data_IF_429257163549
#
_entry.id   IF_429257163549
#
_cell.length_a   1.000
_cell.length_b   1.000
_cell.length_c   1.000
_cell.angle_alpha   90.00
_cell.angle_beta   90.00
_cell.angle_gamma   90.00
#
_symmetry.space_group_name_H-M   'P 1'
#
loop_
_entity.id
_entity.type
_entity.pdbx_description
1 polymer ?
#
# COMPACT_ATOMS: atom_id res chain seq x y z
N UNK A 1 -2.46 74.14 27.78
CA UNK A 1 -1.84 74.86 28.14
C UNK A 1 -0.46 74.54 27.65
N UNK A 2 -0.22 75.47 26.66
CA UNK A 2 1.23 75.81 26.83
C UNK A 2 2.18 75.56 26.66
N UNK A 3 3.09 75.36 25.73
CA UNK A 3 4.17 75.96 25.06
C UNK A 3 5.51 75.59 25.66
N UNK A 4 6.53 75.48 25.09
CA UNK A 4 8.23 76.26 24.47
C UNK A 4 8.80 75.65 24.00
N UNK A 5 8.66 76.26 22.71
CA UNK A 5 10.46 76.12 21.85
C UNK A 5 11.58 76.21 22.80
N UNK A 6 12.66 75.87 21.98
CA UNK A 6 14.16 77.06 22.17
C UNK A 6 14.90 76.30 21.07
N UNK A 7 15.40 77.16 20.20
CA UNK A 7 16.55 77.44 19.09
C UNK A 7 17.46 77.58 19.64
N UNK A 8 18.36 77.06 18.35
CA UNK A 8 19.83 77.76 17.89
C UNK A 8 21.08 77.37 18.74
N UNK A 9 21.90 77.20 17.95
CA UNK A 9 23.22 77.99 17.11
C UNK A 9 24.13 76.93 16.56
N UNK A 10 24.58 77.55 15.20
CA UNK A 10 25.14 77.02 14.19
C UNK A 10 26.62 77.76 15.03
N UNK A 11 27.95 77.55 14.72
CA UNK A 11 29.19 78.21 14.14
C UNK A 11 29.73 77.41 13.28
N UNK A 12 30.98 78.05 12.63
CA UNK A 12 31.10 78.10 10.84
C UNK A 12 32.86 77.91 11.13
N UNK A 13 32.87 77.12 10.21
CA UNK A 13 34.64 77.19 9.69
C UNK A 13 35.95 78.00 10.24
N UNK A 14 36.65 78.21 9.83
CA UNK A 14 37.52 77.64 8.14
C UNK A 14 38.58 76.29 8.07
N UNK A 15 38.74 76.27 6.68
CA UNK A 15 39.88 75.44 6.14
C UNK A 15 41.33 75.96 5.92
N UNK A 16 42.23 74.80 6.26
CA UNK A 16 43.74 75.41 5.73
C UNK A 16 44.34 73.93 4.96
N UNK A 17 44.74 74.40 3.87
CA UNK A 17 45.27 73.25 2.57
C UNK A 17 46.65 72.84 3.38
N UNK A 18 47.30 72.08 3.35
CA UNK A 18 48.62 71.28 2.99
C UNK A 18 48.77 70.68 1.91
N UNK A 19 49.22 70.82 0.37
CA UNK A 19 49.46 69.75 -0.66
C UNK A 19 50.69 69.02 -0.11
N UNK A 20 51.23 67.90 -0.20
CA UNK A 20 52.61 67.40 -0.74
C UNK A 20 52.30 66.19 -1.18
N UNK A 21 52.82 66.12 -2.21
CA UNK A 21 52.73 64.70 -3.12
C UNK A 21 54.09 63.54 -2.42
N UNK A 22 53.96 62.48 -2.32
CA UNK A 22 55.11 61.26 -2.93
C UNK A 22 54.47 59.86 -3.63
N UNK A 23 54.87 59.43 -4.73
CA UNK A 23 55.51 58.47 -5.29
C UNK A 23 54.66 57.33 -5.29
N UNK A 24 53.94 56.95 -6.01
CA UNK A 24 53.63 55.39 -7.04
C UNK A 24 54.52 54.05 -5.83
N UNK A 25 54.10 53.37 -5.52
CA UNK A 25 53.98 52.07 -5.55
C UNK A 25 53.06 50.92 -6.54
N UNK A 26 52.63 50.59 -7.22
CA UNK A 26 51.38 49.83 -7.46
C UNK A 26 51.85 48.86 -7.51
N UNK A 27 51.06 48.32 -6.51
CA UNK A 27 51.84 46.61 -6.16
C UNK A 27 50.03 45.83 -6.71
N UNK A 28 50.03 45.28 -8.31
CA UNK A 28 48.81 44.76 -8.28
C UNK A 28 48.63 43.53 -7.27
N UNK A 29 47.80 43.57 -6.43
CA UNK A 29 47.80 42.48 -6.01
C UNK A 29 46.33 41.69 -6.63
N UNK A 30 46.22 40.75 -8.61
CA UNK A 30 45.77 40.16 -8.63
C UNK A 30 45.49 38.98 -7.60
N UNK A 31 44.63 39.28 -6.66
CA UNK A 31 43.90 38.08 -6.00
C UNK A 31 42.86 37.10 -7.42
N UNK A 32 43.74 35.92 -7.57
CA UNK A 32 43.15 34.74 -7.87
C UNK A 32 42.26 34.41 -7.18
N UNK A 33 41.19 34.74 -7.08
CA UNK A 33 39.77 34.07 -6.36
C UNK A 33 39.74 33.12 -7.34
N UNK A 34 40.72 31.94 -6.97
CA UNK A 34 40.24 30.56 -6.83
C UNK A 34 38.86 30.71 -6.51
N UNK A 35 38.20 30.39 -7.45
CA UNK A 35 36.48 30.04 -7.57
C UNK A 35 36.47 28.91 -6.54
N UNK A 36 36.56 28.50 -5.57
CA UNK A 36 36.05 27.41 -4.71
C UNK A 36 34.85 27.23 -4.99
N UNK A 37 34.14 26.86 -6.25
CA UNK A 37 32.64 26.29 -5.99
C UNK A 37 32.53 25.16 -5.21
N UNK A 38 31.93 26.03 -4.45
CA UNK A 38 31.48 24.86 -3.01
C UNK A 38 30.59 24.15 -3.73
N UNK A 39 30.70 22.85 -4.14
CA UNK A 39 30.07 21.61 -4.55
C UNK A 39 28.71 22.05 -3.41
N UNK A 40 28.15 22.23 -3.78
CA UNK A 40 26.34 22.45 -2.35
C UNK A 40 26.87 21.01 -2.63
N UNK A 41 26.60 20.28 -1.35
CA UNK A 41 26.41 19.02 -0.84
C UNK A 41 24.91 19.05 -0.77
N UNK A 42 24.49 18.08 -1.69
CA UNK A 42 22.94 18.22 -2.29
C UNK A 42 22.60 17.08 -0.62
N UNK A 43 21.24 17.86 -0.45
CA UNK A 43 20.34 17.62 0.57
C UNK A 43 20.16 16.43 0.94
N UNK A 44 20.16 15.58 1.78
CA UNK A 44 19.71 14.43 2.21
C UNK A 44 18.33 14.09 2.30
N UNK A 45 17.65 12.79 1.47
CA UNK A 45 16.63 12.62 1.34
C UNK A 45 16.24 11.99 2.75
N UNK A 46 15.34 12.30 3.37
CA UNK A 46 14.41 11.52 4.71
C UNK A 46 13.88 10.67 4.54
N UNK A 47 13.24 9.51 4.37
CA UNK A 47 12.74 8.64 4.27
C UNK A 47 12.29 7.60 5.43
N UNK A 48 10.59 7.90 5.54
CA UNK A 48 10.09 6.65 6.87
C UNK A 48 9.30 5.62 6.19
N UNK A 49 9.23 4.57 6.63
CA UNK A 49 8.41 3.63 6.82
C UNK A 49 7.33 3.73 7.78
N UNK A 50 6.42 3.22 7.75
CA UNK A 50 5.07 3.08 8.59
C UNK A 50 4.76 1.57 8.30
N UNK A 51 4.46 1.13 9.42
CA UNK A 51 3.44 -0.50 9.03
C UNK A 51 3.03 -1.54 10.54
N UNK A 52 2.26 -2.18 10.73
CA UNK A 52 1.70 -2.87 11.80
C UNK A 52 2.81 -3.70 12.35
N UNK A 53 3.17 -3.47 13.50
CA UNK A 53 3.79 -4.47 14.45
C UNK A 53 3.03 -5.16 15.43
N UNK A 54 1.91 -4.34 15.38
CA UNK A 54 0.93 -5.13 17.14
C UNK A 54 -0.83 -4.84 16.01
N UNK A 55 -1.45 -5.83 16.88
CA UNK A 55 -2.58 -5.99 16.10
C UNK A 55 -3.19 -7.03 15.17
N UNK A 56 -3.78 -6.92 14.20
CA UNK A 56 -4.65 -7.79 13.25
C UNK A 56 -3.44 -8.80 12.31
N UNK A 57 -2.79 -7.85 12.15
CA UNK A 57 -1.76 -7.40 11.03
C UNK A 57 -0.17 -7.43 11.06
N UNK A 58 0.23 -7.71 12.30
CA UNK A 58 1.07 -7.50 13.01
C UNK A 58 2.41 -8.75 12.55
N UNK A 59 2.04 -10.15 11.67
CA UNK A 59 3.13 -10.86 11.30
C UNK A 59 3.34 -10.61 10.16
N UNK A 60 2.57 -9.05 9.34
CA UNK A 60 3.05 -8.94 7.93
C UNK A 60 4.33 -7.70 7.82
N UNK A 61 4.59 -7.40 9.48
CA UNK A 61 5.60 -6.14 9.28
C UNK A 61 6.71 -6.37 8.69
N UNK A 62 7.72 -7.56 9.14
CA UNK A 62 9.00 -8.07 8.45
C UNK A 62 8.58 -7.63 6.82
N UNK A 63 7.68 -8.49 6.40
CA UNK A 63 7.40 -8.18 5.32
C UNK A 63 7.41 -7.50 4.35
N UNK A 64 5.97 -6.36 4.82
CA UNK A 64 6.26 -4.88 4.40
C UNK A 64 7.69 -4.05 4.30
N UNK A 65 8.33 -3.98 5.28
CA UNK A 65 9.43 -3.19 5.50
C UNK A 65 10.45 -4.00 4.30
N UNK A 66 10.64 -5.34 4.71
CA UNK A 66 11.71 -6.23 3.15
C UNK A 66 11.53 -6.02 2.03
N UNK A 67 9.68 -5.64 1.66
CA UNK A 67 9.50 -5.40 0.77
C UNK A 67 9.73 -3.84 0.30
N UNK A 68 9.26 -2.69 0.76
CA UNK A 68 9.88 -1.66 0.70
C UNK A 68 11.86 -1.30 0.60
N UNK A 69 12.48 -1.99 1.52
CA UNK A 69 13.40 -1.99 1.32
C UNK A 69 14.13 -2.46 -0.01
N UNK A 70 13.66 -4.05 -0.23
CA UNK A 70 14.26 -4.63 -1.27
C UNK A 70 14.24 -3.19 -3.16
N UNK A 71 13.01 -3.06 -3.17
CA UNK A 71 13.19 -1.67 -4.11
C UNK A 71 14.00 -1.00 -3.78
N UNK A 72 13.91 0.14 -2.70
CA UNK A 72 15.10 1.07 -2.20
C UNK A 72 16.71 0.41 -2.89
N UNK A 73 16.44 -0.97 -2.12
CA UNK A 73 17.98 -1.52 -2.44
C UNK A 73 18.68 -1.49 -3.92
N UNK A 74 17.34 -2.45 -4.59
CA UNK A 74 17.76 -2.58 -5.87
C UNK A 74 17.70 -1.39 -6.82
N UNK A 75 16.92 -0.15 -6.54
CA UNK A 75 17.29 0.93 -7.47
C UNK A 75 17.65 2.21 -6.81
N UNK A 76 17.60 2.42 -5.71
CA UNK A 76 18.74 3.32 -5.01
C UNK A 76 19.74 3.07 -4.54
N UNK A 77 19.94 1.69 -4.25
CA UNK A 77 20.96 1.87 -4.18
C UNK A 77 21.60 1.13 -2.19
N UNK A 78 20.18 1.48 -1.58
CA UNK A 78 20.97 0.97 -0.07
C UNK A 78 21.05 -0.46 0.34
N UNK A 79 21.61 -0.82 1.03
CA UNK A 79 21.83 -1.50 1.85
C UNK A 79 21.73 -2.27 3.21
N UNK A 80 20.61 -3.22 3.10
CA UNK A 80 19.86 -4.22 4.50
C UNK A 80 20.82 -3.99 5.30
N UNK A 81 20.81 -3.75 6.39
CA UNK A 81 21.47 -3.67 7.69
C UNK A 81 21.58 -5.35 8.22
N UNK A 82 20.59 -5.88 7.84
CA UNK A 82 20.45 -7.75 8.68
C UNK A 82 19.48 -8.12 7.19
N UNK A 83 19.85 -9.21 7.00
CA UNK A 83 19.33 -9.97 5.56
C UNK A 83 17.94 -10.96 6.22
N UNK A 84 18.36 -11.36 7.56
CA UNK A 84 17.07 -11.86 8.39
C UNK A 84 16.33 -11.38 9.41
N UNK A 85 16.22 -9.73 9.80
CA UNK A 85 15.44 -8.74 9.81
C UNK A 85 15.30 -7.75 9.71
N UNK A 86 14.44 -7.49 8.13
CA UNK A 86 14.21 -6.05 7.16
C UNK A 86 13.82 -5.24 8.30
N UNK A 87 13.42 -4.95 9.28
CA UNK A 87 12.88 -4.09 10.36
C UNK A 87 14.50 -3.37 10.94
N UNK A 88 15.40 -4.02 10.74
CA UNK A 88 16.99 -3.56 11.28
C UNK A 88 16.90 -2.32 9.98
N UNK A 89 16.26 -1.90 9.37
CA UNK A 89 16.30 -0.69 8.53
C UNK A 89 17.39 -1.10 7.29
N UNK A 90 18.21 0.32 6.92
CA UNK A 90 19.15 0.01 5.71
C UNK A 90 20.45 0.88 6.04
N UNK A 91 21.27 1.10 5.40
CA UNK A 91 22.42 2.45 5.39
C UNK A 91 22.53 2.73 3.66
N UNK A 92 23.57 3.71 3.48
CA UNK A 92 24.06 4.56 2.06
C UNK A 92 22.63 4.24 1.10
N UNK A 93 22.96 4.55 -0.13
CA UNK A 93 21.91 4.99 -0.91
C UNK A 93 21.94 6.43 -1.77
N UNK A 94 21.44 6.84 -2.63
CA UNK A 94 21.95 7.78 -3.29
C UNK A 94 21.22 7.93 -4.84
N UNK A 95 20.55 8.76 -4.65
CA UNK A 95 19.24 9.13 -5.61
C UNK A 95 19.68 10.80 -6.64
N UNK A 96 20.15 11.07 -7.63
CA UNK A 96 20.78 12.28 -8.20
C UNK A 96 21.78 13.39 -7.17
N UNK A 97 22.64 12.44 -6.51
CA UNK A 97 23.57 12.89 -5.78
C UNK A 97 23.33 13.21 -4.50
N UNK A 98 21.71 12.90 -4.20
CA UNK A 98 20.97 12.99 -2.99
C UNK A 98 21.37 12.26 -1.61
N UNK A 99 21.95 12.02 -0.76
CA UNK A 99 21.93 10.59 -0.32
C UNK A 99 20.82 10.01 0.14
N UNK A 100 20.67 9.07 0.67
CA UNK A 100 19.14 8.69 1.78
C UNK A 100 19.40 8.30 3.18
N UNK A 101 18.39 8.42 3.75
CA UNK A 101 18.62 8.17 5.21
C UNK A 101 17.15 7.49 5.57
N UNK A 102 17.42 6.58 6.28
CA UNK A 102 16.21 6.25 6.79
C UNK A 102 16.31 6.89 8.23
N UNK A 103 14.93 7.44 8.72
CA UNK A 103 14.61 8.13 10.24
C UNK A 103 14.14 7.60 10.76
N UNK A 104 13.27 6.48 10.74
CA UNK A 104 12.96 5.94 11.40
C UNK A 104 11.93 4.41 10.58
N UNK A 105 11.31 3.73 11.12
CA UNK A 105 10.11 2.93 10.99
C UNK A 105 9.27 2.48 11.93
N UNK A 106 8.14 2.81 11.59
CA UNK A 106 6.93 3.24 12.87
C UNK A 106 6.57 1.86 13.01
N UNK A 107 5.22 1.80 14.08
CA UNK A 107 5.36 1.00 14.84
C UNK A 107 3.65 0.88 14.62
N UNK A 108 2.26 0.79 14.34
CA UNK A 108 1.32 0.62 14.55
C UNK A 108 0.49 -0.62 14.68
N UNK A 109 -0.93 -0.43 14.86
CA UNK A 109 -1.38 -1.50 15.64
C UNK A 109 -3.06 -1.66 15.05
N UNK A 110 -3.13 -1.24 13.52
CA UNK A 110 -4.45 -1.41 12.81
C UNK A 110 -5.72 0.03 13.28
N UNK A 111 -5.43 0.92 14.54
CA UNK A 111 -5.94 1.97 14.71
C UNK A 111 -5.22 3.33 14.08
N UNK A 112 -6.02 3.63 13.69
CA UNK A 112 -5.87 5.46 13.10
C UNK A 112 -5.46 6.10 13.93
N UNK A 113 -5.62 6.12 14.94
CA UNK A 113 -4.96 7.18 15.90
C UNK A 113 -3.37 6.78 16.45
N UNK A 114 -3.12 5.82 16.41
CA UNK A 114 -1.58 4.83 16.39
C UNK A 114 -0.93 5.63 15.26
N UNK A 115 -1.42 5.24 14.16
CA UNK A 115 -0.96 5.72 12.84
C UNK A 115 -0.58 7.36 12.83
N UNK A 116 -1.59 7.85 13.65
CA UNK A 116 -0.98 9.43 13.70
C UNK A 116 -0.22 9.92 14.57
N UNK A 117 -0.07 8.97 16.17
CA UNK A 117 0.92 9.28 16.47
C UNK A 117 2.36 8.81 16.18
N UNK A 118 2.60 7.52 14.94
CA UNK A 118 3.25 7.93 14.60
C UNK A 118 3.67 8.16 13.47
N UNK A 119 2.79 8.44 12.52
CA UNK A 119 3.13 9.24 11.71
C UNK A 119 3.46 11.36 12.05
N UNK A 120 3.28 11.42 12.97
CA UNK A 120 3.68 12.43 13.81
C UNK A 120 5.17 12.95 14.06
N UNK A 121 5.29 11.07 14.76
CA UNK A 121 7.00 11.39 15.31
C UNK A 121 7.78 10.78 13.90
N UNK A 122 7.38 10.53 12.88
CA UNK A 122 8.25 9.78 12.23
C UNK A 122 8.57 11.09 10.75
N UNK A 123 7.34 11.87 10.72
CA UNK A 123 7.25 13.58 9.70
C UNK A 123 7.65 14.65 10.76
N UNK A 124 7.26 14.99 11.59
CA UNK A 124 7.65 15.81 12.64
C UNK A 124 8.60 15.98 13.35
N UNK A 125 8.66 15.21 14.10
CA UNK A 125 9.92 14.64 15.16
C UNK A 125 11.61 14.81 14.86
N UNK A 126 11.04 13.04 13.78
CA UNK A 126 12.40 12.52 13.44
C UNK A 126 12.43 13.37 11.27
N UNK A 127 11.59 14.21 11.61
CA UNK A 127 11.84 15.29 9.78
C UNK A 127 11.81 14.29 8.76
N UNK A 128 11.29 13.73 8.68
CA UNK A 128 11.08 12.79 7.61
C UNK A 128 10.40 13.76 6.23
N UNK A 129 10.98 13.47 4.87
CA UNK A 129 10.36 14.09 3.79
C UNK A 129 9.53 13.29 3.06
N UNK A 130 9.50 12.26 3.16
CA UNK A 130 8.88 11.32 2.35
C UNK A 130 8.15 9.53 3.63
N UNK A 131 7.40 9.66 3.57
CA UNK A 131 6.75 8.49 4.19
C UNK A 131 6.35 7.15 2.93
N UNK A 132 6.65 5.85 3.39
CA UNK A 132 6.20 4.61 2.86
C UNK A 132 5.15 3.91 3.78
N UNK A 133 3.74 3.57 3.45
CA UNK A 133 2.99 2.87 4.44
C UNK A 133 1.98 4.06 4.62
N UNK A 134 0.59 3.63 5.40
CA UNK A 134 0.49 2.02 6.33
C UNK A 134 0.08 1.30 5.28
N UNK A 135 -0.01 -0.06 6.14
CA UNK A 135 0.22 -1.09 6.15
C UNK A 135 -2.12 -1.15 5.75
N UNK A 136 -2.69 -0.82 7.13
CA UNK A 136 -4.08 -1.43 7.50
C UNK A 136 -5.01 -0.10 6.93
N UNK A 137 -6.56 -0.76 6.22
CA UNK A 137 -6.85 0.40 5.75
C UNK A 137 -7.65 1.83 7.36
N UNK A 138 -8.03 1.57 8.04
CA UNK A 138 -8.37 2.57 8.49
C UNK A 138 -7.25 3.56 9.17
N UNK A 139 -5.99 3.16 9.06
CA UNK A 139 -4.82 4.14 9.35
C UNK A 139 -4.49 4.72 8.05
N UNK A 140 -4.97 4.09 6.76
CA UNK A 140 -4.63 4.88 5.35
C UNK A 140 -5.41 6.04 5.41
N UNK A 141 -6.42 5.63 6.00
CA UNK A 141 -7.85 6.73 5.37
C UNK A 141 -7.16 8.00 6.94
N UNK A 142 -6.57 7.82 7.85
CA UNK A 142 -6.22 8.87 8.46
C UNK A 142 -4.63 9.56 8.53
N UNK A 143 -4.08 8.66 8.00
CA UNK A 143 -2.51 9.60 7.09
C UNK A 143 -2.72 10.24 6.15
N UNK A 144 -4.15 9.70 5.17
CA UNK A 144 -4.19 10.50 3.92
C UNK A 144 -5.14 12.06 4.30
N UNK A 145 -5.45 11.68 5.21
CA UNK A 145 -6.21 13.38 5.75
C UNK A 145 -4.89 13.94 6.66
N UNK A 146 -4.51 13.55 7.21
CA UNK A 146 -2.74 14.10 7.47
C UNK A 146 -2.18 14.59 6.45
N UNK A 147 -1.87 13.89 5.52
CA UNK A 147 -1.24 14.35 3.96
C UNK A 147 -1.47 15.28 3.76
N UNK A 148 -2.84 15.50 3.52
CA UNK A 148 -3.86 16.48 2.96
C UNK A 148 -3.54 17.98 3.44
N UNK A 149 -3.32 18.03 4.41
CA UNK A 149 -2.82 18.89 5.50
C UNK A 149 -1.35 19.50 5.29
N UNK A 150 -0.16 18.17 5.19
CA UNK A 150 0.86 18.49 5.03
C UNK A 150 1.42 18.13 3.67
N UNK A 151 0.84 19.03 2.59
CA UNK A 151 1.27 19.46 1.12
C UNK A 151 2.81 19.37 0.59
N UNK A 152 3.06 20.04 1.63
CA UNK A 152 4.65 20.12 1.14
C UNK A 152 5.57 18.47 1.74
N UNK A 153 5.06 17.55 1.78
CA UNK A 153 5.56 15.97 2.09
C UNK A 153 4.69 15.26 1.38
N UNK A 154 5.61 14.18 0.93
CA UNK A 154 4.95 13.28 0.31
C UNK A 154 5.11 11.83 0.74
N UNK A 155 3.94 11.59 0.66
CA UNK A 155 3.80 9.75 0.93
C UNK A 155 3.15 8.90 0.11
N UNK A 156 3.48 7.74 0.07
CA UNK A 156 3.51 6.25 -1.07
C UNK A 156 2.63 5.47 0.04
N UNK A 157 1.67 4.61 -0.42
CA UNK A 157 0.62 3.69 0.49
C UNK A 157 1.66 2.84 0.71
N UNK A 158 1.52 1.63 1.65
CA UNK A 158 2.17 0.17 2.07
C UNK A 158 0.87 -0.36 1.00
N UNK A 159 0.72 -1.47 1.83
CA UNK A 159 -0.44 -2.38 1.01
C UNK A 159 -1.85 -1.84 1.77
N UNK A 160 -2.18 -0.81 2.62
CA UNK A 160 -4.06 -0.30 2.87
C UNK A 160 -4.62 -0.27 1.52
N UNK A 161 -5.60 -1.06 1.72
CA UNK A 161 -6.63 -1.31 0.53
C UNK A 161 -8.08 -0.53 1.15
N UNK A 162 -8.44 0.34 1.90
CA UNK A 162 -9.64 1.14 2.46
C UNK A 162 -9.86 1.76 0.90
N UNK A 163 -10.89 1.90 0.50
CA UNK A 163 -11.36 2.61 -0.59
C UNK A 163 -11.31 4.29 -0.55
N UNK A 164 -11.91 4.65 0.75
CA UNK A 164 -11.65 6.04 1.09
C UNK A 164 -10.28 6.44 0.98
N UNK A 165 -9.66 5.94 1.12
CA UNK A 165 -8.26 6.70 1.38
C UNK A 165 -7.57 7.75 -0.18
N UNK A 166 -7.87 7.12 -1.50
CA UNK A 166 -8.24 7.49 -2.13
C UNK A 166 -9.18 8.15 -2.95
N UNK A 167 -10.26 7.52 -2.89
CA UNK A 167 -11.77 7.76 -3.36
C UNK A 167 -12.30 8.91 -2.74
N UNK A 168 -12.22 9.11 -1.47
CA UNK A 168 -13.26 10.22 -0.47
C UNK A 168 -12.30 11.16 -0.23
N UNK A 169 -10.73 10.40 0.38
CA UNK A 169 -10.20 11.72 1.36
C UNK A 169 -9.12 12.86 0.23
N UNK A 170 -8.98 12.03 -1.03
CA UNK A 170 -8.35 12.64 -1.87
C UNK A 170 -6.71 13.41 -1.69
N UNK A 171 -6.10 13.56 -0.81
CA UNK A 171 -5.26 14.40 -0.55
C UNK A 171 -3.99 14.11 -1.50
N UNK A 172 -3.43 15.45 -1.90
CA UNK A 172 -3.12 15.70 -3.60
C UNK A 172 -1.54 15.09 -3.72
N UNK A 173 -1.09 14.51 -2.69
CA UNK A 173 0.21 14.18 -1.65
C UNK A 173 0.34 12.73 -1.28
N UNK A 174 -0.39 12.32 -1.13
CA UNK A 174 -0.81 10.78 -1.13
C UNK A 174 -0.94 9.92 -2.80
N UNK A 175 -0.04 8.60 -2.69
CA UNK A 175 -0.36 7.65 -4.15
C UNK A 175 -0.45 6.52 -3.63
N UNK A 176 -0.84 5.44 -4.39
CA UNK A 176 -1.04 4.24 -4.07
C UNK A 176 -1.02 3.19 -5.87
N UNK A 177 -0.14 2.84 -5.24
CA UNK A 177 0.70 2.03 -6.66
C UNK A 177 0.26 0.45 -6.14
N UNK A 178 -0.97 0.26 -5.76
CA UNK A 178 -1.44 -0.79 -5.37
C UNK A 178 -2.89 -1.19 -5.54
N UNK A 179 -3.86 -2.40 -5.95
CA UNK A 179 -5.17 -2.35 -5.55
C UNK A 179 -5.54 -2.07 -3.92
N UNK A 180 -6.77 -1.69 -4.14
CA UNK A 180 -7.42 -1.47 -3.11
C UNK A 180 -8.47 -3.09 -2.79
N UNK A 181 -9.16 -3.57 -1.77
CA UNK A 181 -10.25 -4.41 -0.95
C UNK A 181 -11.22 -4.48 -2.44
N UNK A 182 -11.54 -3.05 -2.84
CA UNK A 182 -12.46 -3.78 -3.91
C UNK A 182 -11.83 -4.29 -5.10
N UNK A 183 -10.99 -3.78 -5.46
CA UNK A 183 -10.28 -3.90 -6.70
C UNK A 183 -9.69 -5.46 -6.68
N UNK A 184 -9.20 -5.77 -5.54
CA UNK A 184 -8.65 -6.96 -4.89
C UNK A 184 -9.61 -8.44 -5.15
N UNK A 185 -10.94 -8.09 -5.26
CA UNK A 185 -11.89 -8.73 -4.98
C UNK A 185 -12.82 -9.07 -6.38
N UNK A 186 -12.04 -8.35 -7.53
CA UNK A 186 -12.81 -8.49 -8.87
C UNK A 186 -12.32 -9.99 -9.60
N UNK A 187 -13.81 -10.24 -10.06
CA UNK A 187 -13.79 -11.47 -10.93
C UNK A 187 -14.59 -13.03 -9.59
N UNK A 188 -14.16 -12.53 -8.01
CA UNK A 188 -14.85 -13.77 -7.67
C UNK A 188 -15.91 -13.97 -7.11
N UNK A 189 -16.98 -13.12 -7.52
CA UNK A 189 -18.07 -13.36 -7.67
C UNK A 189 -19.24 -13.48 -8.89
N UNK A 190 -18.07 -13.53 -10.06
CA UNK A 190 -18.64 -13.94 -11.10
C UNK A 190 -17.99 -15.61 -11.16
N UNK A 191 -16.65 -15.86 -10.39
CA UNK A 191 -16.67 -17.20 -10.66
C UNK A 191 -17.65 -18.08 -9.32
N UNK A 192 -18.01 -17.32 -8.43
CA UNK A 192 -19.25 -18.06 -7.57
C UNK A 192 -20.55 -18.27 -8.16
N UNK A 193 -20.77 -17.17 -9.22
CA UNK A 193 -21.93 -17.16 -9.78
C UNK A 193 -22.20 -18.29 -10.95
N UNK A 194 -20.60 -18.47 -11.76
CA UNK A 194 -20.60 -19.28 -12.83
C UNK A 194 -19.97 -20.60 -12.64
N UNK A 195 -19.02 -20.83 -11.40
CA UNK A 195 -18.44 -21.91 -11.09
C UNK A 195 -19.09 -22.78 -9.95
N UNK A 196 -19.19 -22.02 -9.23
CA UNK A 196 -20.32 -22.25 -8.03
C UNK A 196 -21.48 -22.94 -7.96
N UNK A 197 -22.13 -22.33 -9.19
CA UNK A 197 -23.41 -21.91 -9.68
C UNK A 197 -24.40 -21.36 -8.42
N UNK A 198 -23.97 -20.50 -7.53
CA UNK A 198 -24.51 -19.94 -6.51
C UNK A 198 -25.34 -18.51 -6.88
N UNK A 199 -26.53 -18.32 -6.27
CA UNK A 199 -27.77 -17.18 -6.61
C UNK A 199 -27.87 -16.43 -5.59
N UNK A 200 -27.52 -16.93 -4.03
CA UNK A 200 -28.23 -16.58 -2.94
C UNK A 200 -26.86 -16.68 -2.28
N UNK A 201 -26.14 -15.69 -1.63
CA UNK A 201 -25.08 -15.39 -0.78
C UNK A 201 -25.69 -14.66 0.29
N UNK A 202 -24.70 -15.20 1.53
CA UNK A 202 -24.02 -14.40 2.47
C UNK A 202 -23.01 -13.79 2.62
N UNK A 203 -22.49 -12.56 3.23
CA UNK A 203 -21.42 -12.54 2.88
C UNK A 203 -21.22 -11.87 5.02
N UNK A 204 -20.02 -12.72 5.57
CA UNK A 204 -19.19 -11.84 6.71
C UNK A 204 -17.76 -11.45 6.63
N UNK A 205 -17.99 -9.96 6.85
CA UNK A 205 -16.74 -8.76 6.82
C UNK A 205 -16.28 -8.25 7.97
N UNK A 206 -15.17 -7.99 8.45
CA UNK A 206 -15.03 -7.04 9.38
C UNK A 206 -15.35 -5.62 9.25
N UNK A 207 -15.78 -4.92 10.71
CA UNK A 207 -16.30 -3.77 10.67
C UNK A 207 -15.60 -2.43 10.87
N UNK A 208 -14.88 -2.54 9.39
CA UNK A 208 -13.99 -1.47 9.19
C UNK A 208 -13.51 -1.07 7.76
N UNK A 209 -12.68 -0.20 7.47
CA UNK A 209 -12.74 0.27 6.13
C UNK A 209 -12.46 -0.71 5.01
N UNK A 210 -11.33 -1.47 5.25
CA UNK A 210 -11.23 -2.55 4.50
C UNK A 210 -12.01 -3.40 4.51
N UNK A 211 -12.38 -4.04 5.53
CA UNK A 211 -13.37 -4.75 5.76
C UNK A 211 -14.46 -4.64 4.61
N UNK A 212 -15.10 -3.55 4.90
CA UNK A 212 -16.38 -2.74 3.34
C UNK A 212 -15.81 -2.76 2.25
N UNK A 213 -14.23 -2.43 1.93
CA UNK A 213 -14.09 -2.50 1.04
C UNK A 213 -14.20 -3.73 0.04
N UNK A 214 -12.84 -4.86 0.58
CA UNK A 214 -13.13 -6.07 0.49
C UNK A 214 -14.64 -6.96 0.36
N UNK A 215 -15.68 -6.30 0.82
CA UNK A 215 -16.85 -7.01 0.68
C UNK A 215 -17.93 -6.08 -0.22
N UNK A 216 -17.44 -4.85 -0.66
CA UNK A 216 -17.81 -4.37 -1.56
C UNK A 216 -17.88 -4.51 -2.65
N UNK A 217 -16.65 -5.18 -3.21
CA UNK A 217 -15.95 -5.68 -4.07
C UNK A 217 -16.37 -7.36 -4.49
N UNK A 218 -16.48 -7.87 -3.30
CA UNK A 218 -17.34 -9.26 -3.53
C UNK A 218 -19.19 -9.19 -4.50
N UNK A 219 -19.46 -8.29 -3.00
CA UNK A 219 -20.66 -8.27 -3.35
C UNK A 219 -20.81 -6.85 -4.86
N UNK A 220 -20.60 -6.29 -5.22
CA UNK A 220 -20.63 -5.69 -6.68
C UNK A 220 -20.52 -6.79 -7.85
N UNK A 221 -19.54 -7.77 -7.71
CA UNK A 221 -19.00 -8.46 -8.55
C UNK A 221 -20.34 -9.89 -9.04
N UNK A 222 -20.88 -9.81 -7.75
CA UNK A 222 -21.74 -11.37 -7.32
C UNK A 222 -22.83 -11.09 -8.09
N UNK A 223 -23.63 -9.86 -7.85
CA UNK A 223 -24.65 -8.68 -8.54
C UNK A 223 -24.42 -8.74 -9.53
N UNK A 224 -23.02 -8.16 -9.98
CA UNK A 224 -23.32 -8.05 -11.73
C UNK A 224 -23.54 -8.83 -12.13
N UNK A 225 -23.12 -10.29 -11.93
CA UNK A 225 -23.53 -12.15 -12.86
C UNK A 225 -24.62 -12.11 -12.25
N UNK A 226 -25.43 -11.79 -11.70
CA UNK A 226 -26.78 -11.93 -11.53
C UNK A 226 -27.31 -12.75 -10.01
N UNK A 227 -26.59 -12.74 -8.62
CA UNK A 227 -26.33 -13.12 -7.80
C UNK A 227 -26.95 -12.03 -6.73
N UNK A 228 -27.81 -12.57 -5.72
CA UNK A 228 -28.33 -11.65 -4.22
C UNK A 228 -27.40 -12.03 -2.83
N UNK A 229 -27.22 -10.69 -2.02
CA UNK A 229 -26.64 -10.44 -1.09
C UNK A 229 -28.15 -10.67 -0.28
N UNK A 230 -28.30 -11.96 0.94
CA UNK A 230 -29.61 -12.09 1.72
C UNK A 230 -29.00 -11.94 2.44
N UNK A 231 -27.98 -11.51 3.27
CA UNK A 231 -27.33 -11.31 5.09
C UNK A 231 -26.44 -10.43 4.66
N UNK A 232 -25.61 -9.58 5.89
CA UNK A 232 -24.71 -9.22 5.74
C UNK A 232 -24.31 -9.45 7.38
N UNK A 233 -23.35 -9.53 7.89
CA UNK A 233 -22.69 -9.57 9.48
C UNK A 233 -21.20 -8.90 9.53
N UNK A 234 -20.96 -8.40 10.20
CA UNK A 234 -19.97 -6.99 10.66
C UNK A 234 -19.67 -7.65 12.12
N UNK A 235 -18.67 -8.70 11.77
CA UNK A 235 -17.61 -8.82 13.56
C UNK A 235 -16.96 -7.59 13.47
N UNK A 236 -16.34 -6.84 14.94
CA UNK A 236 -14.90 -5.86 14.86
C UNK A 236 -13.71 -6.67 14.20
N UNK A 237 -13.03 -5.80 13.85
CA UNK A 237 -11.82 -6.42 13.52
C UNK A 237 -10.90 -7.38 14.24
N UNK A 238 -10.64 -6.59 15.63
CA UNK A 238 -9.69 -7.61 16.50
C UNK A 238 -10.54 -8.59 17.66
N UNK A 239 -11.56 -9.21 16.86
CA UNK A 239 -12.77 -9.87 17.60
C UNK A 239 -12.05 -11.32 18.07
N UNK A 240 -12.04 -11.89 19.06
CA UNK A 240 -11.73 -13.03 20.22
C UNK A 240 -12.83 -14.54 19.72
N UNK A 241 -14.30 -13.28 20.02
CA UNK A 241 -15.20 -14.56 20.02
C UNK A 241 -15.92 -14.15 18.82
N UNK A 242 -16.15 -14.99 18.11
CA UNK A 242 -17.22 -15.23 16.85
C UNK A 242 -18.53 -15.74 16.84
N UNK A 243 -18.48 -16.08 17.93
CA UNK A 243 -19.71 -17.50 17.82
C UNK A 243 -21.29 -16.80 17.67
N UNK A 244 -21.32 -15.35 17.96
CA UNK A 244 -22.47 -15.00 18.03
C UNK A 244 -22.57 -14.32 16.22
N UNK A 245 -21.95 -13.95 16.09
CA UNK A 245 -21.49 -13.37 14.21
C UNK A 245 -21.73 -14.55 13.58
N UNK A 246 -20.99 -16.01 14.20
CA UNK A 246 -21.74 -16.91 13.18
C UNK A 246 -23.12 -17.26 12.82
N UNK A 247 -23.95 -17.39 14.67
CA UNK A 247 -25.23 -17.58 13.99
C UNK A 247 -26.01 -16.20 13.80
N UNK A 248 -25.69 -15.13 13.24
CA UNK A 248 -26.46 -14.57 12.59
C UNK A 248 -26.23 -14.53 10.85
N UNK A 249 -25.79 -15.66 10.26
CA UNK A 249 -25.00 -15.79 9.33
C UNK A 249 -26.50 -16.88 8.96
N UNK A 250 -26.89 -17.19 8.05
CA UNK A 250 -28.06 -18.05 7.69
C UNK A 250 -27.89 -19.55 7.47
N UNK A 251 -28.47 -20.80 8.25
CA UNK A 251 -28.02 -21.76 7.70
C UNK A 251 -27.27 -22.49 6.40
N UNK A 252 -26.65 -23.29 6.02
CA UNK A 252 -26.15 -23.74 4.75
C UNK A 252 -27.25 -24.14 4.23
N UNK A 253 -28.42 -24.70 4.49
CA UNK A 253 -29.54 -24.91 3.52
C UNK A 253 -30.25 -23.75 2.92
N UNK A 254 -30.21 -22.07 3.43
CA UNK A 254 -30.68 -21.19 3.19
C UNK A 254 -30.29 -20.20 2.00
N UNK A 255 -28.80 -20.32 1.89
CA UNK A 255 -28.32 -20.19 1.09
C UNK A 255 -27.28 -21.29 0.22
N UNK A 256 -26.75 -20.50 -1.06
CA UNK A 256 -25.32 -21.68 -1.98
C UNK A 256 -24.16 -21.30 -1.38
N UNK A 257 -24.09 -20.48 -1.07
CA UNK A 257 -22.96 -19.77 -0.06
C UNK A 257 -22.38 -18.62 0.76
N UNK A 258 -21.03 -18.57 1.24
CA UNK A 258 -20.70 -17.50 2.18
C UNK A 258 -19.51 -16.80 1.63
N UNK A 259 -19.72 -15.64 1.29
CA UNK A 259 -18.40 -14.74 1.21
C UNK A 259 -17.73 -14.53 2.42
N UNK A 260 -16.51 -14.53 2.57
CA UNK A 260 -15.83 -14.43 3.56
C UNK A 260 -14.14 -13.43 3.48
N UNK A 261 -14.81 -12.14 4.35
CA UNK A 261 -13.75 -10.78 3.63
C UNK A 261 -13.64 -10.78 5.49
N UNK A 262 -13.44 -11.77 6.09
CA UNK A 262 -12.92 -11.50 7.90
C UNK A 262 -11.34 -11.55 7.55
N UNK A 263 -10.44 -10.52 7.90
CA UNK A 263 -9.28 -10.42 7.99
C UNK A 263 -7.98 -10.38 9.22
N UNK A 264 -6.81 -10.71 8.78
CA UNK A 264 -5.71 -10.77 9.76
C UNK A 264 -5.88 -12.33 10.80
N UNK A 265 -6.04 -11.80 12.21
CA UNK A 265 -5.95 -12.49 13.51
C UNK A 265 -7.49 -13.43 13.45
N UNK A 266 -8.39 -12.70 12.67
CA UNK A 266 -9.88 -13.53 12.86
C UNK A 266 -10.93 -14.30 11.75
N UNK A 267 -9.85 -14.07 10.86
CA UNK A 267 -10.19 -15.39 9.87
C UNK A 267 -10.33 -16.98 10.16
N UNK A 268 -9.30 -17.37 10.95
CA UNK A 268 -9.50 -18.99 11.91
C UNK A 268 -10.72 -18.99 12.47
N UNK A 269 -10.61 -18.32 13.84
CA UNK A 269 -11.99 -17.70 14.51
C UNK A 269 -13.22 -17.75 14.15
N UNK A 270 -12.94 -17.23 13.09
CA UNK A 270 -14.58 -16.69 12.50
C UNK A 270 -14.92 -18.24 11.60
N UNK A 271 -14.06 -18.85 10.80
CA UNK A 271 -14.31 -20.22 10.35
C UNK A 271 -14.64 -21.10 11.38
N UNK A 272 -13.90 -21.30 12.91
CA UNK A 272 -14.09 -22.55 13.15
C UNK A 272 -15.41 -22.35 13.94
N UNK A 273 -15.96 -20.81 14.29
CA UNK A 273 -17.01 -20.37 15.08
C UNK A 273 -18.33 -20.84 13.99
N UNK A 274 -18.18 -20.63 12.31
CA UNK A 274 -19.50 -21.16 11.82
C UNK A 274 -19.53 -22.37 11.89
N UNK A 275 -17.94 -23.10 12.02
CA UNK A 275 -18.24 -25.26 12.14
C UNK A 275 -18.89 -25.49 13.43
N UNK A 276 -18.34 -24.76 14.28
CA UNK A 276 -19.40 -24.90 16.02
C UNK A 276 -20.90 -24.54 15.33
N UNK A 277 -21.41 -23.44 14.93
CA UNK A 277 -22.47 -24.00 14.72
C UNK A 277 -23.24 -24.38 13.35
N UNK A 278 -22.61 -24.54 12.18
CA UNK A 278 -23.53 -25.40 11.06
C UNK A 278 -22.90 -26.73 10.44
N UNK A 279 -21.83 -27.52 11.51
CA UNK A 279 -20.63 -28.19 11.46
C UNK A 279 -19.66 -27.65 10.42
N UNK A 280 -18.87 -28.63 9.44
CA UNK A 280 -17.96 -28.51 8.82
C UNK A 280 -18.01 -27.57 7.50
N UNK A 281 -17.06 -26.62 7.17
CA UNK A 281 -16.69 -25.94 6.18
C UNK A 281 -17.04 -27.12 4.59
N UNK A 282 -17.65 -27.12 3.87
CA UNK A 282 -17.52 -27.34 2.46
C UNK A 282 -17.01 -26.24 1.56
N UNK A 283 -15.72 -26.73 0.74
CA UNK A 283 -15.00 -25.33 0.32
C UNK A 283 -16.14 -25.15 -1.26
N UNK A 284 -16.80 -25.51 -1.74
CA UNK A 284 -17.81 -24.84 -2.25
C UNK A 284 -19.65 -23.90 -2.03
N UNK A 285 -19.12 -23.93 -0.55
CA UNK A 285 -20.08 -22.87 0.24
C UNK A 285 -19.48 -21.71 0.64
N UNK A 286 -17.79 -21.84 0.31
CA UNK A 286 -17.48 -20.63 1.26
C UNK A 286 -15.92 -19.79 -0.10
N UNK A 287 -16.40 -18.62 -0.12
CA UNK A 287 -15.31 -18.02 -1.38
C UNK A 287 -14.76 -17.04 -0.36
N UNK A 288 -13.47 -16.99 -0.20
CA UNK A 288 -12.61 -16.00 0.60
C UNK A 288 -11.66 -14.94 0.08
N UNK A 289 -11.65 -13.54 1.19
CA UNK A 289 -10.79 -12.96 0.52
C UNK A 289 -9.62 -13.54 0.85
N UNK A 290 -7.90 -12.68 0.41
CA UNK A 290 -6.49 -13.22 0.89
C UNK A 290 -6.35 -13.69 1.42
N UNK A 291 -6.87 -13.58 2.91
CA UNK A 291 -7.05 -14.14 4.40
C UNK A 291 -6.65 -15.56 4.41
N UNK A 292 -7.74 -16.46 3.32
CA UNK A 292 -7.73 -17.81 3.33
C UNK A 292 -6.47 -18.52 2.91
N UNK A 293 -5.59 -17.91 2.75
CA UNK A 293 -4.33 -18.36 2.60
C UNK A 293 -3.19 -17.55 3.49
N UNK A 294 -3.27 -16.07 3.55
CA UNK A 294 -2.23 -15.48 4.33
C UNK A 294 -2.41 -15.54 5.81
N UNK A 295 -3.47 -16.03 6.38
CA UNK A 295 -3.76 -16.32 7.59
C UNK A 295 -2.85 -17.57 8.24
N UNK A 296 -2.57 -18.24 7.31
CA UNK A 296 -2.46 -19.90 7.65
C UNK A 296 -3.61 -20.81 7.87
N UNK A 297 -4.79 -20.37 6.91
CA UNK A 297 -5.97 -21.20 7.72
C UNK A 297 -5.74 -22.48 6.99
N UNK A 298 -4.61 -22.85 5.92
CA UNK A 298 -4.56 -24.16 5.41
C UNK A 298 -4.41 -25.61 6.22
N UNK A 299 -3.62 -24.40 7.24
CA UNK A 299 -2.90 -25.55 8.35
C UNK A 299 -3.98 -25.77 9.31
N UNK A 300 -4.92 -24.85 9.92
CA UNK A 300 -5.86 -25.17 10.55
C UNK A 300 -6.84 -25.79 10.22
N UNK A 301 -7.48 -25.95 9.03
CA UNK A 301 -8.60 -26.04 8.53
C UNK A 301 -8.32 -27.25 7.32
N UNK A 302 -6.76 -27.62 7.01
CA UNK A 302 -6.68 -28.26 5.88
C UNK A 302 -7.52 -28.65 4.64
N UNK A 303 -8.10 -30.11 4.50
CA UNK A 303 -8.65 -30.26 3.15
C UNK A 303 -9.73 -29.82 2.99
N UNK A 304 -10.47 -29.62 3.83
CA UNK A 304 -11.94 -28.94 4.30
C UNK A 304 -11.78 -27.74 2.95
N UNK A 305 -10.79 -26.78 2.96
CA UNK A 305 -11.01 -25.51 2.00
C UNK A 305 -10.48 -25.80 0.55
N UNK A 306 -10.14 -27.05 0.41
CA UNK A 306 -9.84 -27.99 -0.84
C UNK A 306 -10.62 -27.40 -2.08
N UNK A 307 -10.26 -26.26 -3.24
CA UNK A 307 -10.95 -26.21 -3.91
C UNK A 307 -11.45 -24.90 -4.06
N UNK A 308 -11.81 -24.17 -2.47
CA UNK A 308 -12.29 -23.34 -2.55
C UNK A 308 -12.02 -21.84 -3.17
N UNK A 309 -12.52 -21.01 -3.84
CA UNK A 309 -12.16 -19.26 -4.47
C UNK A 309 -11.84 -18.59 -3.38
N UNK A 310 -10.80 -17.91 -4.27
CA UNK A 310 -9.99 -16.58 -3.01
C UNK A 310 -9.78 -15.43 -3.97
N UNK A 311 -10.10 -14.31 -3.81
CA UNK A 311 -9.65 -13.15 -4.26
C UNK A 311 -8.44 -12.76 -3.98
N UNK A 312 -8.20 -12.11 -5.30
CA UNK A 312 -6.61 -11.65 -5.28
C UNK A 312 -6.16 -10.65 -4.10
N UNK A 313 -4.84 -10.31 -4.17
CA UNK A 313 -4.25 -9.80 -3.44
C UNK A 313 -3.10 -8.33 -4.75
N UNK A 314 -3.61 -8.49 -5.98
CA UNK A 314 -3.25 -7.88 -7.05
C UNK A 314 -1.78 -8.52 -7.24
N UNK A 315 -1.22 -9.78 -7.05
CA UNK A 315 -0.19 -10.37 -7.08
C UNK A 315 -0.62 -11.79 -7.57
N UNK A 316 0.31 -12.93 -7.81
CA UNK A 316 -0.15 -14.21 -8.29
C UNK A 316 0.76 -15.26 -8.16
N UNK A 317 1.00 -16.07 -7.18
CA UNK A 317 1.82 -17.44 -6.65
C UNK A 317 2.68 -17.83 -7.82
N UNK A 318 1.31 -18.50 -8.89
CA UNK A 318 2.20 -19.56 -9.51
C UNK A 318 2.27 -18.73 -10.71
N UNK A 319 2.27 -17.70 -11.28
CA UNK A 319 1.77 -17.25 -12.53
C UNK A 319 3.52 -17.15 -12.91
N UNK A 320 3.95 -17.77 -14.38
CA UNK A 320 4.99 -17.78 -15.11
C UNK A 320 5.23 -16.71 -15.78
N UNK A 321 6.67 -16.01 -16.18
CA UNK A 321 7.32 -15.10 -17.33
C UNK A 321 8.27 -14.52 -16.18
N UNK A 322 9.34 -13.77 -17.45
CA UNK A 322 10.37 -13.02 -17.16
C UNK A 322 10.39 -11.76 -16.15
N UNK A 323 9.32 -11.25 -15.83
CA UNK A 323 9.21 -10.28 -15.16
C UNK A 323 9.12 -10.65 -13.51
N UNK A 324 8.13 -11.86 -13.40
CA UNK A 324 8.04 -12.78 -12.03
C UNK A 324 9.37 -12.94 -11.55
N UNK A 325 10.20 -14.06 -12.71
CA UNK A 325 11.54 -14.23 -12.35
C UNK A 325 11.97 -13.21 -12.01
N UNK A 326 12.35 -12.35 -12.65
CA UNK A 326 13.33 -11.48 -12.27
C UNK A 326 13.14 -10.69 -10.99
N UNK A 327 11.25 -10.66 -10.61
CA UNK A 327 11.33 -10.34 -9.08
C UNK A 327 11.77 -10.70 -7.53
N UNK A 328 11.52 -11.96 -8.11
CA UNK A 328 12.23 -13.09 -7.34
C UNK A 328 13.54 -13.57 -7.25
N UNK A 329 14.11 -13.07 -8.02
CA UNK A 329 15.67 -12.75 -7.98
C UNK A 329 16.33 -11.51 -7.48
N UNK A 330 15.00 -10.28 -7.19
CA UNK A 330 15.42 -9.47 -6.85
C UNK A 330 15.04 -9.68 -5.00
N UNK A 331 14.13 -10.25 -4.64
CA UNK A 331 14.06 -10.84 -3.35
C UNK A 331 14.67 -11.20 -2.88
N UNK A 332 15.79 -12.75 -3.49
CA UNK A 332 16.46 -13.66 -3.32
C UNK A 332 17.75 -12.76 -2.84
N UNK A 333 17.91 -11.41 -3.91
CA UNK A 333 19.68 -11.02 -3.92
C UNK A 333 19.52 -10.32 -2.14
N UNK A 334 18.52 -9.39 -1.68
CA UNK A 334 18.07 -8.69 -0.80
C UNK A 334 18.46 -9.37 0.57
N UNK A 335 17.03 -10.55 0.57
CA UNK A 335 16.83 -11.34 2.06
C UNK A 335 16.86 -12.47 1.45
N UNK A 336 18.06 -13.46 0.93
CA UNK A 336 17.79 -15.20 0.89
C UNK A 336 17.78 -15.48 1.57
N UNK A 337 17.90 -15.25 3.47
CA UNK A 337 18.74 -15.55 4.45
C UNK A 337 17.16 -15.31 5.49
N UNK A 338 15.74 -14.61 4.85
CA UNK A 338 14.97 -14.25 5.38
C UNK A 338 13.82 -15.10 4.81
N UNK A 339 13.30 -16.37 4.85
CA UNK A 339 12.51 -17.20 4.56
C UNK A 339 11.14 -16.76 3.94
N UNK A 340 10.47 -15.73 4.71
CA UNK A 340 9.20 -15.12 3.85
C UNK A 340 9.45 -14.27 3.08
N UNK A 341 10.61 -13.51 2.79
CA UNK A 341 11.26 -12.93 1.81
C UNK A 341 11.50 -13.44 0.42
N UNK A 342 12.53 -14.75 0.94
CA UNK A 342 13.28 -15.33 -0.38
C UNK A 342 13.08 -17.00 0.06
N UNK A 343 13.98 -17.56 -1.03
CA UNK A 343 14.72 -18.71 -0.92
C UNK A 343 13.70 -19.77 -1.83
N UNK A 344 13.39 -20.76 -1.16
CA UNK A 344 12.21 -22.19 -1.87
C UNK A 344 10.71 -21.29 -1.30
N UNK A 345 10.74 -20.25 -0.35
CA UNK A 345 9.71 -19.81 0.47
C UNK A 345 8.91 -18.91 -1.18
N UNK A 346 9.33 -19.48 -2.10
CA UNK A 346 8.73 -18.90 -3.84
C UNK A 346 7.36 -18.86 -3.77
N UNK A 347 6.11 -19.38 -2.78
CA UNK A 347 4.95 -18.74 -2.12
C UNK A 347 4.92 -17.24 -1.70
N UNK A 348 5.98 -16.62 -1.13
CA UNK A 348 6.05 -15.97 -0.33
C UNK A 348 6.63 -14.50 -1.28
N UNK A 349 6.94 -15.00 -2.57
CA UNK A 349 7.38 -13.49 -3.59
C UNK A 349 6.01 -13.39 -4.32
N UNK A 350 4.73 -14.27 -3.68
CA UNK A 350 3.75 -13.89 -4.49
C UNK A 350 2.70 -13.12 -3.00
N UNK A 351 3.59 -12.75 -1.90
CA UNK A 351 2.88 -12.09 -1.00
C UNK A 351 2.48 -10.93 -1.10
N UNK A 352 1.47 -10.55 -1.25
CA UNK A 352 1.23 -9.10 -1.46
C UNK A 352 1.17 -8.06 -0.76
N UNK A 353 1.92 -8.32 0.53
CA UNK A 353 2.09 -7.45 1.60
C UNK A 353 3.68 -7.05 0.99
N UNK A 354 4.46 -8.04 0.76
CA UNK A 354 5.73 -7.68 -0.03
C UNK A 354 5.78 -6.67 -1.31
N UNK A 355 4.74 -7.69 -1.98
CA UNK A 355 4.53 -6.95 -3.44
C UNK A 355 3.98 -5.72 -3.47
N UNK A 356 3.31 -4.92 -2.65
CA UNK A 356 3.19 -3.61 -2.59
C UNK A 356 3.60 -3.15 -1.73
N UNK A 357 4.42 -3.18 -0.86
CA UNK A 357 5.27 -2.25 -0.51
C UNK A 357 6.45 -2.11 -1.59
N UNK A 358 6.72 -2.74 -2.38
CA UNK A 358 7.92 -2.75 -3.03
C UNK A 358 7.57 -2.20 -4.30
N UNK A 359 6.17 -1.90 -4.89
CA UNK A 359 5.58 -1.21 -5.94
C UNK A 359 5.45 -0.39 -5.37
N UNK A 360 5.17 0.47 -4.24
CA UNK A 360 4.99 1.63 -3.76
C UNK A 360 6.05 2.49 -3.44
N UNK A 361 7.22 1.77 -3.03
CA UNK A 361 8.79 2.56 -3.00
C UNK A 361 9.65 2.61 -4.17
N UNK A 362 9.00 1.51 -5.15
CA UNK A 362 9.99 1.42 -6.57
C UNK A 362 9.27 2.74 -7.08
N UNK A 363 8.03 3.01 -7.17
CA UNK A 363 7.30 3.95 -7.88
C UNK A 363 7.84 5.14 -7.31
N UNK A 364 8.09 5.47 -6.17
CA UNK A 364 9.02 6.36 -5.73
C UNK A 364 10.49 6.82 -5.43
N UNK A 365 11.07 5.82 -5.66
CA UNK A 365 12.39 5.54 -6.25
C UNK A 365 12.58 6.11 -7.86
N UNK A 366 11.43 5.73 -8.84
CA UNK A 366 11.25 6.07 -9.99
C UNK A 366 10.98 7.68 -10.46
N UNK A 367 9.94 8.20 -9.43
CA UNK A 367 9.34 9.75 -9.32
C UNK A 367 11.13 10.36 -8.89
N UNK A 368 11.68 10.10 -8.07
CA UNK A 368 13.03 10.59 -7.17
C UNK A 368 14.06 10.65 -8.20
N UNK A 369 14.16 9.49 -9.07
CA UNK A 369 15.17 9.47 -10.42
C UNK A 369 15.13 10.82 -11.32
N UNK A 370 13.80 10.51 -11.81
CA UNK A 370 12.91 11.69 -12.71
C UNK A 370 13.15 13.01 -12.13
N UNK A 371 12.95 13.52 -11.18
CA UNK A 371 13.09 14.85 -10.57
C UNK A 371 14.67 14.88 -9.91
N UNK A 372 15.89 13.94 -10.27
CA UNK A 372 17.27 13.75 -9.88
C UNK A 372 17.20 14.14 -8.41
N UNK A 373 16.41 13.93 -7.69
CA UNK A 373 16.50 14.00 -5.97
C UNK A 373 15.85 15.39 -5.51
N UNK A 374 15.31 15.89 -6.51
CA UNK A 374 15.18 17.70 -6.55
C UNK A 374 13.84 17.59 -6.01
N UNK A 375 13.65 18.08 -4.17
CA UNK A 375 12.67 17.64 -2.96
C UNK A 375 12.23 19.48 -2.64
N UNK A 376 12.58 20.78 -3.74
CA UNK A 376 12.48 21.95 -3.48
C UNK A 376 11.04 22.37 -3.99
N UNK A 377 10.60 23.44 -3.48
CA UNK A 377 9.34 23.93 -4.08
C UNK A 377 8.14 23.25 -3.47
N UNK A 378 8.59 22.72 -2.04
CA UNK A 378 6.87 21.95 -1.61
C UNK A 378 6.94 20.66 -2.10
N UNK A 379 8.13 19.52 -2.89
CA UNK A 379 7.89 19.07 -3.25
C UNK A 379 7.09 18.37 -4.54
N UNK A 380 6.51 19.79 -4.87
CA UNK A 380 5.39 19.68 -6.45
C UNK A 380 6.46 18.91 -7.35
N UNK A 381 7.50 19.10 -7.74
CA UNK A 381 7.95 18.54 -8.58
C UNK A 381 7.78 16.71 -8.50
N UNK A 382 8.19 16.63 -8.02
CA UNK A 382 7.96 14.81 -6.97
C UNK A 382 6.49 14.49 -7.21
N UNK A 383 5.82 15.24 -6.69
CA UNK A 383 4.16 15.15 -6.99
C UNK A 383 4.01 14.68 -8.03
N UNK A 384 4.21 15.60 -9.22
CA UNK A 384 3.82 15.75 -10.56
C UNK A 384 4.63 14.54 -11.17
N UNK A 385 5.85 14.09 -10.61
CA UNK A 385 6.82 12.56 -11.26
C UNK A 385 5.60 11.39 -10.85
N UNK A 386 5.73 10.99 -9.87
CA UNK A 386 4.40 10.30 -9.44
C UNK A 386 3.11 10.06 -9.96
N UNK A 387 2.24 10.83 -10.34
CA UNK A 387 1.10 11.09 -10.73
C UNK A 387 1.26 10.43 -12.49
N UNK A 388 2.63 10.82 -12.85
CA UNK A 388 2.99 9.92 -14.55
C UNK A 388 3.81 8.72 -14.36
N UNK A 389 4.07 8.18 -12.90
CA UNK A 389 4.83 6.96 -13.17
C UNK A 389 4.42 6.01 -13.28
N UNK A 390 4.83 5.36 -14.41
CA UNK A 390 4.37 3.46 -14.52
C UNK A 390 4.83 2.32 -13.68
N UNK A 391 4.75 2.15 -13.01
CA UNK A 391 5.36 0.96 -12.69
C UNK A 391 5.05 -0.29 -13.83
N UNK A 392 6.15 -1.60 -14.38
CA UNK A 392 6.34 -2.39 -14.69
C UNK A 392 6.31 -3.71 -13.76
N UNK A 393 5.43 -3.83 -13.17
CA UNK A 393 5.17 -4.80 -11.93
C UNK A 393 5.97 -6.24 -12.61
N UNK A 394 6.01 -7.36 -11.48
CA UNK A 394 6.12 -8.53 -11.56
C UNK A 394 4.88 -9.13 -12.54
N UNK A 395 3.85 -8.73 -11.77
CA UNK A 395 2.11 -9.01 -12.13
C UNK A 395 1.09 -8.30 -13.22
N UNK A 396 2.36 -7.40 -14.01
CA UNK A 396 1.27 -6.54 -14.37
C UNK A 396 1.64 -4.77 -14.60
N UNK A 397 1.13 -4.02 -15.67
CA UNK A 397 1.62 -2.85 -15.87
C UNK A 397 0.81 -1.82 -14.61
N UNK A 398 1.09 -1.02 -13.86
CA UNK A 398 0.37 -0.49 -12.70
C UNK A 398 0.49 0.96 -13.47
N UNK A 399 -0.29 1.95 -13.44
CA UNK A 399 -0.60 3.24 -13.66
C UNK A 399 -1.29 3.90 -12.69
N UNK A 400 -1.96 5.42 -12.16
CA UNK A 400 -2.63 6.10 -11.32
C UNK A 400 -3.84 6.59 -11.95
N UNK A 401 -5.12 6.87 -11.50
CA UNK A 401 -6.24 7.46 -11.94
C UNK A 401 -5.61 8.82 -11.34
N UNK A 402 -7.07 9.48 -11.71
CA UNK A 402 -7.33 10.90 -11.02
C UNK A 402 -7.45 11.28 -9.65
N UNK A 403 -7.65 10.53 -8.89
CA UNK A 403 -7.26 10.28 -7.62
C UNK A 403 -6.46 9.39 -7.06
N UNK A 404 -5.47 9.13 -8.03
CA UNK A 404 -3.78 9.11 -7.44
C UNK A 404 -4.18 7.43 -7.02
N UNK A 405 -4.96 6.45 -7.09
CA UNK A 405 -5.00 5.33 -7.24
C UNK A 405 -4.61 4.12 -8.44
N UNK A 406 -3.69 3.01 -7.98
CA UNK A 406 -3.93 2.15 -9.10
C UNK A 406 -4.77 1.92 -10.16
N UNK A 407 -4.32 1.58 -10.99
CA UNK A 407 -5.69 0.57 -12.20
C UNK A 407 -4.25 -0.81 -12.66
N UNK A 408 -4.28 -1.47 -12.26
CA UNK A 408 -3.35 -2.72 -12.58
C UNK A 408 -4.62 -4.01 -12.58
N UNK A 409 -4.09 -4.91 -12.86
CA UNK A 409 -4.43 -6.55 -13.05
C UNK A 409 -4.98 -6.86 -11.98
N UNK A 410 -5.81 -7.80 -12.30
CA UNK A 410 -6.48 -8.53 -10.71
C UNK A 410 -6.44 -10.18 -11.11
N UNK A 411 -5.99 -10.72 -10.25
CA UNK A 411 -5.98 -12.40 -10.15
C UNK A 411 -7.52 -12.87 -9.06
N UNK A 412 -7.25 -13.74 -9.55
CA UNK A 412 -8.50 -15.14 -8.33
C UNK A 412 -7.71 -16.03 -8.37
N UNK A 413 -7.61 -16.98 -7.35
CA UNK A 413 -7.10 -17.72 -6.85
C UNK A 413 -8.07 -18.94 -6.77
N UNK A 414 -7.33 -20.19 -7.09
CA UNK A 414 -8.25 -21.85 -5.71
C UNK A 414 -7.78 -22.21 -5.52
N UNK A 415 -7.30 -22.69 -4.31
CA UNK A 415 -6.82 -23.15 -2.99
C UNK A 415 -6.75 -24.88 -3.19
N UNK A 416 -5.46 -25.54 -3.52
CA UNK A 416 -5.44 -26.75 -3.21
C UNK A 416 -4.48 -27.14 -1.78
N UNK A 417 -5.16 -28.00 -1.80
CA UNK A 417 -4.43 -28.55 -0.76
C UNK A 417 -3.99 -30.00 -1.14
N UNK A 418 -2.52 -30.02 -0.64
CA UNK A 418 -1.87 -31.44 -0.54
C UNK A 418 -2.24 -31.85 0.67
N UNK A 419 -2.48 -33.68 0.41
CA UNK A 419 -2.21 -34.30 1.04
C UNK A 419 -1.39 -34.45 2.17
N UNK A 420 0.16 -33.71 2.16
CA UNK A 420 1.09 -33.95 3.32
C UNK A 420 0.41 -32.91 3.93
N UNK A 421 -0.34 -31.88 3.82
CA UNK A 421 -0.52 -30.34 4.72
C UNK A 421 0.25 -29.15 3.60
N UNK A 422 -0.59 -28.05 4.34
CA UNK A 422 0.07 -27.00 3.02
C UNK A 422 -0.68 -26.90 1.96
N UNK A 423 -0.65 -25.52 1.80
CA UNK A 423 -1.81 -25.10 0.41
C UNK A 423 -0.85 -24.91 -0.71
N UNK A 424 -1.07 -25.65 -1.58
CA UNK A 424 -1.18 -24.78 -3.18
C UNK A 424 -2.05 -23.58 -3.89
N UNK A 425 -1.73 -22.55 -4.01
CA UNK A 425 -2.32 -21.82 -4.83
C UNK A 425 -2.14 -21.64 -6.19
N UNK A 426 -3.55 -22.01 -7.09
CA UNK A 426 -3.44 -21.98 -8.65
C UNK A 426 -4.60 -20.69 -8.70
N UNK A 427 -3.66 -20.11 -9.80
CA UNK A 427 -4.38 -18.36 -10.41
C UNK A 427 -5.08 -19.36 -11.10
N UNK A 428 -6.28 -18.55 -11.70
CA UNK A 428 -7.41 -19.25 -12.37
C UNK A 428 -8.11 -18.55 -12.94
N UNK A 429 -8.04 -16.95 -12.43
CA UNK A 429 -8.37 -16.26 -13.75
C UNK A 429 -7.79 -14.50 -13.51
N UNK A 430 -7.26 -14.00 -14.41
CA UNK A 430 -6.98 -13.04 -14.97
C UNK A 430 -7.69 -11.77 -15.08
N UNK A 431 -7.38 -10.59 -14.65
CA UNK A 431 -8.57 -9.67 -14.85
C UNK A 431 -7.42 -8.00 -15.47
N UNK A 432 -7.60 -7.42 -16.23
CA UNK A 432 -6.75 -6.25 -17.03
C UNK A 432 -7.47 -4.92 -16.27
N UNK A 433 -6.51 -3.93 -15.88
CA UNK A 433 -6.58 -2.52 -16.29
C UNK A 433 -7.96 -2.87 -14.97
N UNK A 434 -7.96 -3.41 -13.78
CA UNK A 434 -9.16 -2.74 -12.51
C UNK A 434 -8.81 -1.70 -12.29
N UNK A 435 -10.18 -0.78 -12.23
CA UNK A 435 -10.37 0.62 -11.17
C UNK A 435 -11.29 0.37 -10.06
N UNK A 436 -10.66 1.19 -9.44
CA UNK A 436 -11.49 1.29 -7.81
C UNK A 436 -13.22 1.49 -8.27
N UNK A 437 -13.37 2.15 -8.90
CA UNK A 437 -14.78 2.51 -9.21
C UNK A 437 -15.80 1.37 -9.91
N UNK A 438 -15.26 0.00 -10.45
CA UNK A 438 -15.94 -0.97 -10.71
C UNK A 438 -16.89 -0.21 -11.80
N UNK A 439 -16.37 0.22 -12.83
CA UNK A 439 -16.69 1.28 -13.97
C UNK A 439 -18.04 2.24 -13.36
N UNK A 440 -18.34 2.49 -12.25
CA UNK A 440 -19.22 3.77 -11.69
C UNK A 440 -19.84 2.56 -10.86
N UNK A 441 -19.82 0.96 -10.52
CA UNK A 441 -20.42 0.58 -9.51
C UNK A 441 -20.12 0.90 -7.85
N UNK A 442 -19.42 1.40 -7.91
CA UNK A 442 -18.84 2.09 -6.93
C UNK A 442 -18.77 3.84 -6.51
N UNK A 443 -19.67 4.37 -6.16
CA UNK A 443 -19.98 5.50 -6.61
C UNK A 443 -19.66 6.76 -4.72
N UNK A 444 -20.34 5.59 -3.25
CA UNK A 444 -20.28 6.10 -2.53
C UNK A 444 -18.98 5.23 -1.81
N UNK A 445 -18.33 5.89 -0.32
CA UNK A 445 -18.06 5.06 0.71
C UNK A 445 -18.48 3.36 0.60
N UNK A 446 -17.67 2.53 0.76
CA UNK A 446 -18.56 1.04 1.23
C UNK A 446 -18.31 1.27 2.62
N UNK A 447 -19.55 0.36 2.94
CA UNK A 447 -20.14 0.40 4.76
C UNK A 447 -21.17 -0.42 4.75
N UNK A 448 -21.62 -0.53 5.95
CA UNK A 448 -22.63 -1.74 6.51
C UNK A 448 -23.66 -2.15 4.95
N UNK A 449 -23.97 -1.19 4.68
CA UNK A 449 -25.60 -1.00 3.57
C UNK A 449 -25.08 -0.37 2.07
N UNK A 450 -23.37 -0.08 2.24
CA UNK A 450 -23.08 -0.13 0.88
C UNK A 450 -21.87 -0.68 -0.16
N UNK A 451 -22.08 -1.31 -1.26
CA UNK A 451 -22.58 -1.01 -1.77
C UNK A 451 -24.35 -1.90 -2.28
N UNK A 452 -25.37 -1.61 -2.24
CA UNK A 452 -26.33 -2.36 -3.20
C UNK A 452 -26.22 -3.42 -3.61
N UNK A 453 -27.19 -4.29 -4.25
CA UNK A 453 -27.03 -5.66 -5.32
C UNK A 453 -27.84 -5.21 -6.17
N UNK A 454 -26.39 -4.42 -6.99
CA UNK A 454 -26.98 -4.07 -8.24
C UNK A 454 -26.73 -5.17 -9.32
N UNK A 455 -27.53 -5.53 -10.49
CA UNK A 455 -27.74 -5.91 -11.81
C UNK A 455 -26.71 -5.15 -13.05
N UNK A 456 -25.50 -5.08 -13.07
CA UNK A 456 -25.10 -4.05 -14.13
C UNK A 456 -23.73 -5.03 -14.90
N UNK A 457 -23.43 -4.71 -15.91
CA UNK A 457 -22.51 -5.15 -16.92
C UNK A 457 -21.06 -4.39 -16.52
N UNK A 458 -19.97 -5.35 -15.50
CA UNK A 458 -18.93 -4.36 -15.22
C UNK A 458 -17.77 -4.62 -16.31
N UNK A 459 -16.90 -3.44 -16.28
CA UNK A 459 -16.04 -2.95 -17.63
C UNK A 459 -15.22 -4.10 -17.99
N UNK A 460 -14.94 -5.54 -17.53
CA UNK A 460 -14.00 -6.28 -17.54
C UNK A 460 -14.96 -7.87 -18.13
N UNK A 461 -16.32 -7.29 -17.76
CA UNK A 461 -17.25 -9.03 -18.73
C UNK A 461 -17.17 -8.85 -19.87
N UNK A 462 -16.11 -10.55 -19.94
CA UNK A 462 -15.93 -10.87 -21.38
C UNK A 462 -14.56 -10.32 -21.99
N UNK A 463 -13.52 -10.10 -20.89
CA UNK A 463 -12.63 -9.78 -20.80
C UNK A 463 -11.45 -10.61 -20.20
N UNK A 464 -12.37 -11.29 -19.15
CA UNK A 464 -11.85 -11.98 -17.98
C UNK A 464 -10.84 -13.33 -19.33
N UNK A 465 -9.82 -13.57 -18.70
CA UNK A 465 -8.64 -14.29 -19.09
C UNK A 465 -8.51 -15.88 -18.23
N UNK A 466 -8.47 -17.27 -18.19
CA UNK A 466 -8.00 -17.90 -18.05
C UNK A 466 -6.81 -17.87 -17.37
N UNK A 467 -6.31 -18.59 -16.56
CA UNK A 467 -4.73 -18.95 -16.31
C UNK A 467 -5.00 -20.62 -16.04
N UNK A 468 -3.97 -21.35 -16.73
CA UNK A 468 -3.76 -22.53 -16.61
C UNK A 468 -2.17 -22.80 -16.69
N UNK A 469 -2.02 -23.43 -15.53
CA UNK A 469 -0.54 -23.87 -15.13
C UNK A 469 0.47 -22.39 -14.99
N UNK A 470 -0.06 -21.57 -14.70
CA UNK A 470 0.51 -20.27 -14.49
C UNK A 470 0.81 -19.73 -16.01
N UNK A 471 0.14 -19.44 -16.95
CA UNK A 471 0.04 -19.20 -17.73
C UNK A 471 -1.18 -18.59 -18.33
N UNK A 472 -1.40 -17.18 -18.78
CA UNK A 472 -2.46 -16.43 -19.02
C UNK A 472 -2.96 -16.90 -20.66
N UNK A 473 -3.97 -17.49 -20.72
CA UNK A 473 -4.48 -17.85 -21.68
C UNK A 473 -5.22 -16.87 -22.94
#
# INVERSE_FOLDING_TARGET
MTYVRKKGRRFWLPAALSILAAALVATVWVTVAAGRSSKSTASTIKIAILSDCQGAFASNYEQDIGGAITALAQYAGVKPKNPNKPSAGWTGGKIGGHPLKLVGIGCSNDKADTAIKETRRLMEQLGADLMIGPLSGDESVAVANYAKQHRNKTFVNGTAGAWDTTAAVKAPNFFRFNGDGIQWNAGIGDLAYKKLHWRKAAIIMDDYSFGYASGAGMIADFCAAGGNIVKRVFPPLNSTDFSSFARQLPAPDKVDGYFWAVGGTGTIPSLKAYEQAYGKIKAKQVVGNLFFFASGADKQLGPRLNGAYVGGFGSSPDLKGAAVAKYKKILDRWFKKYPPLAGKASDHAADGFTYNYYNNAWALVKALKAVKGDLSGGQKKLQAALRKTIVNGAYGKITLDKNRQAIQPQYSYRMNVKASGGIAISTVQYIPGVRQSFGGSITKPPSRNSPGCVHRKLPWTGKERPVVNGVIK
#
